data_IF_268248756360
#
_entry.id   IF_268248756360
#
_cell.length_a   1.000
_cell.length_b   1.000
_cell.length_c   1.000
_cell.angle_alpha   90.00
_cell.angle_beta   90.00
_cell.angle_gamma   90.00
#
_symmetry.space_group_name_H-M   'P 1'
#
loop_
_entity.id
_entity.type
_entity.pdbx_description
1 polymer ?
#
# COMPACT_ATOMS: atom_id res chain seq x y z
N UNK A 1 76.98 60.53 7.46
CA UNK A 1 76.21 60.18 6.43
C UNK A 1 75.73 58.53 6.41
N UNK A 2 74.60 57.73 7.32
CA UNK A 2 74.08 56.85 7.73
C UNK A 2 72.81 56.63 7.42
N UNK A 3 72.16 55.47 6.57
CA UNK A 3 71.03 55.13 5.99
C UNK A 3 70.03 54.65 7.10
N UNK A 4 69.09 55.19 7.07
CA UNK A 4 67.89 54.48 7.96
C UNK A 4 67.20 53.85 6.89
N UNK A 5 67.47 52.33 7.17
CA UNK A 5 66.90 51.27 6.04
C UNK A 5 64.85 51.22 7.00
N UNK A 6 64.11 51.61 6.57
CA UNK A 6 62.99 51.41 6.97
C UNK A 6 62.85 50.18 7.03
N UNK A 7 62.63 49.05 8.46
CA UNK A 7 62.09 47.85 7.96
C UNK A 7 60.35 48.11 7.77
N UNK A 8 59.53 47.49 6.58
CA UNK A 8 58.68 47.80 6.98
C UNK A 8 57.56 46.08 7.41
N UNK A 9 56.70 46.83 8.24
CA UNK A 9 55.97 45.22 8.74
C UNK A 9 55.04 45.48 8.24
N UNK A 10 55.05 44.56 7.34
CA UNK A 10 54.33 43.88 6.46
C UNK A 10 53.29 42.92 7.74
N UNK A 11 51.85 43.78 7.89
CA UNK A 11 50.90 43.27 8.42
C UNK A 11 50.18 42.09 7.69
N UNK A 12 49.54 40.92 7.54
CA UNK A 12 48.72 40.16 6.63
C UNK A 12 47.75 40.29 7.02
N UNK A 13 46.78 41.56 6.25
CA UNK A 13 45.28 41.37 6.66
C UNK A 13 44.27 40.58 6.04
N UNK A 14 43.99 39.56 7.11
CA UNK A 14 43.44 38.51 6.96
C UNK A 14 41.57 38.66 6.90
N UNK A 15 41.22 39.72 5.67
CA UNK A 15 40.23 39.90 5.69
C UNK A 15 39.23 39.29 5.01
N UNK A 16 38.37 38.60 5.36
CA UNK A 16 37.10 38.01 4.51
C UNK A 16 36.67 39.01 3.57
N UNK A 17 36.53 39.19 2.83
CA UNK A 17 36.01 40.37 1.67
C UNK A 17 34.25 39.65 2.19
N UNK A 18 33.39 40.63 2.76
CA UNK A 18 31.63 40.35 2.49
C UNK A 18 30.86 39.84 1.70
N UNK A 19 31.15 40.09 0.61
CA UNK A 19 31.41 39.59 -0.84
C UNK A 19 30.94 38.38 -0.66
N UNK A 20 31.48 37.65 0.06
CA UNK A 20 31.39 35.78 0.04
C UNK A 20 30.00 35.51 1.03
N UNK A 21 29.44 36.38 1.70
CA UNK A 21 28.28 35.94 2.77
C UNK A 21 27.18 35.87 1.29
N UNK A 22 26.89 36.47 -0.02
CA UNK A 22 26.15 35.96 -0.56
C UNK A 22 25.75 34.80 -0.99
N UNK A 23 27.31 33.99 -1.62
CA UNK A 23 27.28 32.67 -1.68
C UNK A 23 26.72 31.39 -0.71
N UNK A 24 27.40 32.12 0.69
CA UNK A 24 27.02 31.20 1.22
C UNK A 24 25.65 31.15 1.64
N UNK A 25 25.24 32.67 1.81
CA UNK A 25 23.43 32.73 2.08
C UNK A 25 22.82 32.01 1.20
N UNK A 26 23.26 31.91 0.00
CA UNK A 26 22.29 31.06 -0.97
C UNK A 26 22.73 29.60 -1.12
N UNK A 27 24.02 29.19 -0.89
CA UNK A 27 23.86 27.68 -0.44
C UNK A 27 23.52 27.11 0.98
N UNK A 28 23.24 27.86 1.85
CA UNK A 28 22.12 27.63 3.18
C UNK A 28 20.92 27.34 2.52
N UNK A 29 20.29 28.85 1.91
CA UNK A 29 18.82 28.29 1.34
C UNK A 29 18.72 27.14 0.22
N UNK A 30 19.08 27.04 -0.40
CA UNK A 30 19.40 26.05 -1.58
C UNK A 30 19.58 24.58 -0.71
N UNK A 31 20.69 24.23 0.58
CA UNK A 31 20.39 23.21 1.22
C UNK A 31 19.28 22.94 2.17
N UNK A 32 18.80 24.32 2.52
CA UNK A 32 17.35 24.11 3.32
C UNK A 32 16.17 23.86 2.45
N UNK A 33 16.03 24.11 1.29
CA UNK A 33 15.14 23.66 0.70
C UNK A 33 14.96 22.30 0.01
N UNK A 34 16.17 21.97 -0.22
CA UNK A 34 16.54 20.35 -0.13
C UNK A 34 16.10 19.60 0.79
N UNK A 35 16.47 19.84 2.01
CA UNK A 35 16.18 19.34 3.36
C UNK A 35 14.50 19.02 3.54
N UNK A 36 13.86 20.32 3.63
CA UNK A 36 12.71 20.67 3.77
C UNK A 36 11.86 20.08 2.48
N UNK A 37 12.20 20.11 1.38
CA UNK A 37 11.60 18.78 0.42
C UNK A 37 11.63 17.63 0.95
N UNK A 38 12.55 17.16 1.17
CA UNK A 38 12.72 15.44 1.96
C UNK A 38 12.24 15.39 2.85
N UNK A 39 12.43 16.23 3.58
CA UNK A 39 11.48 15.88 5.10
C UNK A 39 10.56 16.10 5.31
N UNK A 40 9.64 16.58 4.61
CA UNK A 40 8.29 16.83 4.27
C UNK A 40 7.20 15.44 3.62
N UNK A 41 7.82 14.88 2.76
CA UNK A 41 7.49 13.48 2.59
C UNK A 41 6.84 12.50 3.34
N UNK A 42 5.90 11.90 2.47
CA UNK A 42 5.28 10.48 3.71
C UNK A 42 6.00 9.83 2.87
N UNK A 43 5.55 8.44 3.79
CA UNK A 43 6.10 7.63 3.26
C UNK A 43 6.15 6.53 2.19
N UNK A 44 7.28 6.20 1.58
CA UNK A 44 7.23 5.53 0.10
C UNK A 44 6.81 4.13 0.61
N UNK A 45 6.25 3.14 -0.18
CA UNK A 45 5.48 2.05 -0.04
C UNK A 45 6.15 1.28 -1.26
N UNK A 46 6.09 0.06 -1.24
CA UNK A 46 6.64 -0.87 -2.40
C UNK A 46 5.06 -1.69 -2.33
N UNK A 47 4.63 -1.98 -3.63
CA UNK A 47 3.34 -2.53 -3.94
C UNK A 47 4.50 -3.53 -4.48
N UNK A 48 3.69 -4.82 -4.79
CA UNK A 48 3.98 -6.06 -5.55
C UNK A 48 2.55 -6.55 -6.24
N UNK A 49 2.51 -6.80 -7.19
CA UNK A 49 0.99 -7.35 -8.07
C UNK A 49 2.14 -8.62 -9.31
N UNK A 50 1.33 -8.91 -10.19
CA UNK A 50 1.69 -10.49 -10.96
C UNK A 50 0.91 -9.07 -12.87
N UNK A 51 -0.58 -7.88 -12.09
CA UNK A 51 -0.77 -6.91 -13.02
C UNK A 51 -0.83 -6.12 -12.50
N UNK A 52 -0.90 -4.99 -13.19
CA UNK A 52 -1.33 -3.80 -12.74
C UNK A 52 -2.01 -2.66 -13.82
N UNK A 53 -2.89 -3.28 -14.46
CA UNK A 53 -3.98 -2.53 -15.17
C UNK A 53 -4.89 -2.17 -14.17
N UNK A 54 -4.66 -0.78 -15.32
CA UNK A 54 -5.56 0.54 -14.22
C UNK A 54 -4.73 1.21 -13.24
N UNK A 55 -3.69 0.62 -13.29
CA UNK A 55 -2.30 1.59 -12.17
C UNK A 55 -1.79 2.31 -12.92
N UNK A 56 -1.84 3.67 -12.75
CA UNK A 56 -1.02 4.69 -13.48
C UNK A 56 -0.14 5.58 -12.80
N UNK A 57 1.19 5.76 -12.51
CA UNK A 57 1.93 6.84 -11.85
C UNK A 57 1.46 8.20 -12.14
N UNK A 58 1.75 8.66 -11.33
CA UNK A 58 0.89 10.24 -10.94
C UNK A 58 -0.65 10.65 -10.67
N UNK A 59 -1.15 9.08 -11.49
CA UNK A 59 -2.83 10.12 -11.35
C UNK A 59 -3.38 8.52 -10.23
N UNK A 60 -3.02 7.26 -10.14
CA UNK A 60 -3.96 6.63 -9.37
C UNK A 60 -3.84 6.77 -7.95
N UNK A 61 -4.56 6.96 -7.37
CA UNK A 61 -4.60 7.18 -5.78
C UNK A 61 -4.76 6.23 -4.97
N UNK A 62 -4.29 6.48 -3.50
CA UNK A 62 -4.70 5.16 -2.58
C UNK A 62 -5.53 5.79 -1.46
N UNK A 63 -6.45 5.20 -1.34
CA UNK A 63 -7.14 5.43 -0.40
C UNK A 63 -7.86 4.96 1.03
N UNK A 64 -8.33 4.80 1.53
CA UNK A 64 -8.02 4.58 2.93
C UNK A 64 -10.12 4.68 3.98
N UNK A 65 -11.09 3.88 3.62
CA UNK A 65 -12.39 4.04 3.68
C UNK A 65 -12.66 4.97 3.06
N UNK A 66 -12.35 5.23 1.80
CA UNK A 66 -12.27 6.18 0.34
C UNK A 66 -12.13 7.91 0.81
N UNK A 67 -11.18 8.13 1.71
CA UNK A 67 -10.37 8.97 2.03
C UNK A 67 -9.52 9.14 1.44
N UNK A 68 -9.08 9.88 0.20
CA UNK A 68 -7.67 10.05 -0.24
C UNK A 68 -6.02 10.05 0.58
N UNK A 69 -5.20 9.47 0.54
CA UNK A 69 -4.34 9.09 2.07
C UNK A 69 -2.60 8.74 0.93
N UNK A 70 -3.01 8.75 -0.43
CA UNK A 70 -1.61 8.92 -1.31
C UNK A 70 -1.71 8.63 -2.61
N UNK A 71 -0.72 8.49 -3.52
CA UNK A 71 -0.40 7.92 -4.76
C UNK A 71 0.27 7.68 -5.23
N UNK A 72 0.05 6.73 -6.29
CA UNK A 72 1.38 5.83 -7.33
C UNK A 72 2.09 6.83 -8.06
N UNK A 73 3.88 6.49 -7.59
CA UNK A 73 4.58 7.20 -8.41
C UNK A 73 5.17 6.79 -9.41
N UNK A 74 5.25 5.31 -9.61
CA UNK A 74 5.69 4.29 -10.62
C UNK A 74 5.33 3.19 -10.29
N UNK A 75 4.97 2.51 -12.02
CA UNK A 75 4.70 0.93 -11.50
C UNK A 75 5.62 0.44 -12.83
N UNK A 76 6.87 -0.50 -12.38
CA UNK A 76 7.64 -1.13 -13.52
C UNK A 76 7.94 -2.68 -13.22
N UNK A 77 8.15 -3.00 -14.25
CA UNK A 77 8.62 -4.35 -14.11
C UNK A 77 9.61 -4.56 -13.44
N UNK A 78 9.09 -6.05 -12.81
CA UNK A 78 10.50 -6.62 -11.90
C UNK A 78 11.46 -6.62 -12.98
N UNK A 79 13.10 -7.14 -12.49
CA UNK A 79 14.15 -7.52 -12.87
C UNK A 79 13.54 -9.26 -13.59
N UNK A 80 13.22 -9.76 -13.29
CA UNK A 80 12.75 -10.84 -13.65
C UNK A 80 11.48 -11.33 -14.85
N UNK A 81 11.08 -10.09 -15.06
CA UNK A 81 9.65 -9.34 -15.85
C UNK A 81 8.60 -10.78 -15.57
N UNK A 82 8.46 -10.89 -14.01
CA UNK A 82 6.93 -11.86 -14.05
C UNK A 82 6.24 -10.91 -12.92
N UNK A 83 7.02 -9.84 -11.99
CA UNK A 83 6.05 -9.50 -11.47
C UNK A 83 5.95 -7.49 -11.74
N UNK A 84 5.00 -7.03 -11.07
CA UNK A 84 5.36 -5.52 -11.88
C UNK A 84 5.35 -5.02 -10.04
N UNK A 85 6.30 -3.69 -10.13
CA UNK A 85 6.67 -3.57 -8.63
C UNK A 85 6.04 -1.78 -8.74
N UNK A 86 5.13 -1.76 -7.79
CA UNK A 86 4.60 -0.19 -7.89
C UNK A 86 5.24 0.03 -7.02
N UNK A 87 5.95 1.66 -6.71
CA UNK A 87 5.97 2.68 -5.52
C UNK A 87 4.99 3.94 -5.71
N UNK A 88 4.57 3.97 -4.27
CA UNK A 88 3.86 4.97 -4.17
C UNK A 88 4.12 5.45 -3.05
N UNK A 89 3.35 6.83 -2.66
CA UNK A 89 3.51 7.41 -1.64
C UNK A 89 2.77 7.76 -1.16
N UNK A 90 2.59 7.69 0.36
CA UNK A 90 1.20 8.30 0.97
C UNK A 90 1.70 9.48 1.44
N UNK A 91 0.65 10.70 1.99
CA UNK A 91 0.72 11.37 2.48
C UNK A 91 1.22 11.84 3.94
N UNK A 92 2.04 12.74 4.22
CA UNK A 92 2.36 12.80 5.22
C UNK A 92 1.79 12.99 6.85
N UNK A 93 2.13 12.05 7.83
CA UNK A 93 1.65 11.72 8.67
C UNK A 93 0.80 10.26 8.72
N UNK A 94 0.26 9.31 7.56
CA UNK A 94 -0.10 8.18 7.29
C UNK A 94 0.99 7.11 7.25
N UNK A 95 1.82 6.98 8.16
CA UNK A 95 2.96 5.94 8.30
C UNK A 95 1.98 5.20 9.44
N UNK A 96 0.89 5.71 10.00
CA UNK A 96 0.40 4.65 11.21
C UNK A 96 -0.86 4.04 10.35
N UNK A 97 -0.62 3.48 8.91
CA UNK A 97 -1.55 3.07 8.23
C UNK A 97 -0.75 1.81 7.74
N UNK A 98 0.82 1.72 7.96
CA UNK A 98 0.97 0.71 7.15
C UNK A 98 2.16 0.36 8.32
N UNK A 99 1.68 -1.09 8.65
CA UNK A 99 1.49 -2.67 9.46
C UNK A 99 1.62 -3.87 8.86
N UNK A 100 2.54 -4.89 9.40
CA UNK A 100 2.49 -5.84 8.72
C UNK A 100 1.19 -6.23 8.02
N UNK A 101 0.22 -6.75 9.14
CA UNK A 101 -0.69 -6.77 8.59
C UNK A 101 -2.10 -5.94 7.34
N UNK A 102 -1.23 -4.74 7.29
CA UNK A 102 -2.05 -3.72 6.69
C UNK A 102 -1.91 -4.42 4.88
N UNK A 103 -3.49 -3.79 4.08
CA UNK A 103 -3.85 -5.11 3.36
C UNK A 103 -4.19 -4.13 2.35
N UNK A 104 -3.51 -3.93 0.60
CA UNK A 104 -3.76 -3.33 -0.38
C UNK A 104 -4.85 -3.79 -1.43
N UNK A 105 -5.49 -3.80 -1.87
CA UNK A 105 -6.18 -4.06 -2.93
C UNK A 105 -6.59 -2.81 -4.45
N UNK A 106 -6.38 -3.64 -5.28
CA UNK A 106 -7.32 -2.48 -6.59
C UNK A 106 -9.34 -2.55 -6.46
N UNK A 107 -9.55 -1.39 -6.38
CA UNK A 107 -11.06 -1.54 -6.87
C UNK A 107 -11.22 -1.06 -8.36
N UNK A 108 -11.86 -1.92 -8.91
CA UNK A 108 -12.10 -1.41 -10.39
C UNK A 108 -13.64 -1.77 -10.67
N UNK A 109 -14.19 -1.57 -11.86
CA UNK A 109 -15.27 -1.82 -12.33
C UNK A 109 -15.65 -3.14 -12.82
N UNK A 110 -16.51 -4.15 -11.49
CA UNK A 110 -16.76 -5.18 -11.57
C UNK A 110 -17.63 -5.99 -11.91
N UNK A 111 -17.83 -7.24 -12.86
CA UNK A 111 -19.22 -7.76 -13.22
C UNK A 111 -19.29 -8.73 -12.24
N UNK A 112 -19.63 -9.20 -11.41
CA UNK A 112 -20.51 -10.45 -10.80
C UNK A 112 -21.33 -11.00 -11.06
N UNK A 113 -21.57 -12.00 -10.12
CA UNK A 113 -22.81 -12.66 -10.37
C UNK A 113 -24.13 -12.02 -8.94
N UNK A 114 -23.84 -11.38 -8.31
CA UNK A 114 -24.33 -10.65 -7.23
C UNK A 114 -24.40 -8.99 -8.02
N UNK A 115 -24.22 -8.87 -9.24
CA UNK A 115 -24.29 -7.78 -9.83
C UNK A 115 -22.82 -7.11 -10.39
N UNK A 116 -23.11 -5.25 -10.19
CA UNK A 116 -21.89 -5.08 -10.37
C UNK A 116 -21.53 -4.21 -9.36
N UNK A 117 -20.21 -3.65 -9.10
CA UNK A 117 -19.41 -2.97 -7.98
C UNK A 117 -18.16 -2.21 -9.03
N UNK A 118 -17.91 -1.47 -8.28
CA UNK A 118 -17.42 -0.17 -8.31
C UNK A 118 -17.46 0.65 -9.44
N UNK A 119 -18.76 0.88 -10.15
CA UNK A 119 -18.78 1.43 -11.15
C UNK A 119 -18.46 3.22 -11.22
N UNK A 120 -18.33 3.58 -9.80
CA UNK A 120 -17.71 4.66 -9.62
C UNK A 120 -16.36 5.16 -9.71
N UNK A 121 -15.46 4.27 -10.23
CA UNK A 121 -14.49 3.97 -10.79
C UNK A 121 -14.62 4.31 -12.28
N UNK A 122 -15.56 4.13 -13.29
CA UNK A 122 -15.60 4.25 -14.37
C UNK A 122 -15.27 5.74 -14.87
N UNK A 123 -15.62 6.88 -14.19
CA UNK A 123 -15.23 8.22 -14.17
C UNK A 123 -13.76 8.37 -14.07
N UNK A 124 -13.67 8.22 -12.72
CA UNK A 124 -12.29 8.52 -12.29
C UNK A 124 -11.61 7.24 -12.49
N UNK A 125 -11.53 6.29 -12.84
CA UNK A 125 -10.33 5.14 -13.32
C UNK A 125 -10.18 4.42 -11.73
N UNK A 126 -9.08 3.66 -11.63
CA UNK A 126 -9.33 2.74 -10.66
C UNK A 126 -8.65 3.23 -9.47
N UNK A 127 -8.42 2.78 -8.48
CA UNK A 127 -7.80 3.41 -7.33
C UNK A 127 -7.36 2.14 -6.18
N UNK A 128 -6.35 2.55 -5.37
CA UNK A 128 -5.58 1.14 -4.41
C UNK A 128 -6.42 1.55 -2.91
N UNK A 129 -7.01 0.21 -2.52
CA UNK A 129 -7.63 1.02 -1.08
C UNK A 129 -6.52 0.20 -0.50
N UNK A 130 -6.46 1.00 0.87
CA UNK A 130 -5.72 0.40 1.54
C UNK A 130 -6.40 0.06 3.31
N UNK A 131 -6.68 -0.70 3.55
CA UNK A 131 -6.75 -1.38 5.20
C UNK A 131 -5.42 -1.10 5.97
N UNK A 132 -5.67 -0.01 6.62
CA UNK A 132 -4.68 -0.09 8.27
C UNK A 132 -4.38 -1.43 8.62
N UNK A 133 -3.70 -2.14 8.78
CA UNK A 133 -3.14 -2.88 10.11
C UNK A 133 -3.14 -2.64 11.29
N UNK A 134 -2.85 -3.60 12.25
CA UNK A 134 -2.66 -3.26 13.96
C UNK A 134 -1.49 -3.37 14.44
N UNK A 135 -1.10 -4.77 13.41
CA UNK A 135 0.20 -5.60 14.26
C UNK A 135 1.72 -5.40 13.40
N UNK A 136 2.85 -5.60 14.24
CA UNK A 136 3.73 -5.94 13.45
C UNK A 136 4.57 -4.58 12.36
N UNK A 137 5.63 -4.48 12.58
CA UNK A 137 6.33 -3.27 11.52
C UNK A 137 6.00 -2.98 10.19
N UNK A 138 6.02 -2.14 9.52
CA UNK A 138 6.08 -1.79 8.01
C UNK A 138 7.08 -2.79 7.41
N UNK A 139 6.79 -3.99 6.46
CA UNK A 139 7.40 -4.50 6.19
C UNK A 139 8.16 -4.09 4.68
N UNK A 140 9.25 -4.25 4.10
CA UNK A 140 10.00 -3.36 2.66
C UNK A 140 8.54 -3.37 1.56
N UNK A 141 7.81 -4.64 1.60
CA UNK A 141 7.05 -4.73 -0.01
C UNK A 141 5.88 -5.26 0.47
N UNK A 142 4.68 -4.89 -0.07
CA UNK A 142 3.02 -5.63 0.61
C UNK A 142 2.70 -6.15 -0.81
N UNK A 143 1.93 -6.99 -0.80
CA UNK A 143 1.06 -7.56 -2.03
C UNK A 143 -0.03 -6.48 -1.93
N UNK A 144 -0.02 -6.31 -3.61
CA UNK A 144 -1.25 -5.76 -3.66
C UNK A 144 -2.29 -6.96 -4.86
N UNK A 145 -3.59 -6.55 -4.39
CA UNK A 145 -4.76 -7.94 -4.31
C UNK A 145 -5.47 -7.33 -5.33
N UNK A 146 -5.60 -8.12 -6.63
CA UNK A 146 -6.56 -7.70 -7.86
C UNK A 146 -7.92 -7.62 -7.39
N UNK A 147 -8.35 -8.09 -6.11
CA UNK A 147 -9.87 -7.83 -5.16
C UNK A 147 -9.90 -7.22 -3.97
N UNK A 148 -10.75 -6.53 -3.52
CA UNK A 148 -11.03 -6.34 -1.65
C UNK A 148 -10.72 -7.75 -1.32
N UNK A 149 -10.29 -8.32 0.11
CA UNK A 149 -10.35 -9.56 0.66
C UNK A 149 -11.83 -9.96 1.01
N UNK A 150 -11.84 -10.78 0.87
CA UNK A 150 -13.77 -11.18 1.40
C UNK A 150 -13.85 -11.39 2.92
N UNK A 151 -13.49 -11.56 3.36
CA UNK A 151 -13.17 -10.44 4.86
C UNK A 151 -11.76 -10.24 5.15
N UNK A 152 -12.02 -8.93 6.10
CA UNK A 152 -11.00 -8.46 7.27
C UNK A 152 -9.89 -9.23 7.93
N UNK A 153 -8.73 -9.09 7.88
CA UNK A 153 -8.01 -10.17 8.94
C UNK A 153 -8.28 -10.43 10.50
N UNK A 154 -9.03 -9.22 10.58
CA UNK A 154 -9.64 -8.64 12.42
C UNK A 154 -11.21 -9.09 11.97
N UNK A 155 -11.89 -10.08 11.36
CA UNK A 155 -12.98 -9.67 10.80
C UNK A 155 -13.62 -10.99 12.17
N UNK A 156 -14.41 -10.19 13.09
CA UNK A 156 -15.12 -11.05 14.10
C UNK A 156 -15.85 -12.29 13.47
N UNK A 157 -15.55 -13.73 14.15
CA UNK A 157 -16.09 -14.76 13.45
C UNK A 157 -15.27 -16.26 13.40
N UNK A 158 -16.11 -16.92 12.82
CA UNK A 158 -15.22 -18.64 12.87
C UNK A 158 -14.67 -18.63 10.87
N UNK A 159 -13.52 -19.18 10.87
CA UNK A 159 -13.40 -19.97 9.19
C UNK A 159 -13.28 -21.58 9.52
N UNK A 160 -14.39 -22.18 8.54
CA UNK A 160 -14.63 -23.45 8.62
C UNK A 160 -13.73 -23.83 7.23
N UNK A 161 -13.57 -25.25 7.56
CA UNK A 161 -12.89 -25.78 5.93
C UNK A 161 -14.11 -26.65 5.77
N UNK A 162 -14.51 -26.70 4.36
CA UNK A 162 -15.72 -27.54 3.81
C UNK A 162 -14.85 -28.47 2.56
N UNK A 163 -14.65 -29.71 2.91
CA UNK A 163 -13.76 -30.69 1.53
C UNK A 163 -15.01 -31.16 0.95
N UNK A 164 -15.06 -31.43 -0.18
CA UNK A 164 -16.32 -31.62 -1.23
C UNK A 164 -15.52 -32.23 -2.46
N UNK A 165 -15.81 -33.36 -2.91
CA UNK A 165 -15.50 -34.58 -3.69
C UNK A 165 -16.07 -33.84 -5.15
N UNK A 166 -16.99 -32.91 -5.22
CA UNK A 166 -17.58 -31.64 -6.34
C UNK A 166 -16.85 -30.72 -6.57
N UNK A 167 -16.25 -30.77 -7.51
CA UNK A 167 -15.44 -29.68 -8.29
C UNK A 167 -16.72 -28.62 -8.91
N UNK A 168 -16.19 -27.16 -8.58
CA UNK A 168 -16.90 -26.21 -9.27
C UNK A 168 -18.32 -25.37 -8.62
N UNK A 169 -18.49 -26.20 -7.61
CA UNK A 169 -20.01 -25.59 -7.23
C UNK A 169 -19.86 -24.16 -6.38
N UNK A 170 -18.87 -23.89 -5.71
CA UNK A 170 -18.82 -23.07 -5.01
C UNK A 170 -17.43 -21.83 -5.19
N UNK A 171 -17.64 -20.44 -5.61
CA UNK A 171 -16.79 -19.82 -5.93
C UNK A 171 -16.59 -18.57 -4.56
N UNK A 172 -15.32 -18.18 -4.96
CA UNK A 172 -15.08 -17.25 -3.50
C UNK A 172 -16.02 -16.13 -3.55
N UNK A 173 -16.44 -15.78 -2.55
CA UNK A 173 -17.41 -14.67 -2.64
C UNK A 173 -18.98 -15.19 -2.59
N UNK A 174 -19.26 -16.51 -3.08
CA UNK A 174 -20.43 -17.12 -2.85
C UNK A 174 -20.99 -17.24 -1.19
N UNK A 175 -21.93 -16.97 -1.31
CA UNK A 175 -22.97 -16.70 0.37
C UNK A 175 -23.29 -18.03 0.96
N UNK A 176 -23.02 -17.66 2.23
CA UNK A 176 -22.88 -18.71 3.04
C UNK A 176 -24.62 -18.74 3.75
N UNK A 177 -25.71 -19.27 3.84
CA UNK A 177 -26.73 -19.09 3.97
C UNK A 177 -27.28 -20.00 5.19
N UNK A 178 -27.69 -19.37 6.70
CA UNK A 178 -28.74 -20.39 7.36
C UNK A 178 -30.28 -19.51 7.26
N UNK A 179 -30.67 -20.77 6.97
CA UNK A 179 -32.31 -20.33 7.19
C UNK A 179 -33.17 -19.22 5.93
N UNK A 180 -32.12 -19.00 4.97
CA UNK A 180 -32.48 -17.75 3.73
C UNK A 180 -31.52 -16.91 4.33
N UNK A 181 -30.90 -16.53 5.42
CA UNK A 181 -30.06 -15.40 5.40
C UNK A 181 -28.61 -15.42 5.23
N UNK A 182 -28.17 -15.06 5.07
CA UNK A 182 -26.39 -14.61 4.42
C UNK A 182 -26.19 -14.13 6.15
N UNK A 183 -25.70 -15.16 6.55
CA UNK A 183 -24.54 -16.04 7.69
C UNK A 183 -22.63 -15.42 7.52
N UNK A 184 -22.31 -15.34 6.39
CA UNK A 184 -21.09 -15.62 6.00
C UNK A 184 -20.78 -15.58 4.17
N UNK A 185 -19.69 -16.04 3.94
CA UNK A 185 -19.01 -16.43 2.62
C UNK A 185 -18.36 -17.22 2.44
N UNK A 186 -17.95 -17.76 1.27
CA UNK A 186 -16.60 -18.65 0.55
C UNK A 186 -15.98 -17.72 0.67
N UNK A 187 -14.26 -18.21 1.21
CA UNK A 187 -13.28 -17.14 1.39
C UNK A 187 -12.72 -17.70 0.16
N UNK A 188 -11.97 -18.76 0.00
CA UNK A 188 -11.02 -19.29 -0.64
C UNK A 188 -11.79 -20.79 -1.46
N UNK A 189 -11.04 -21.27 -2.60
CA UNK A 189 -11.23 -22.75 -3.00
C UNK A 189 -10.43 -23.08 -3.51
N UNK A 190 -9.99 -24.53 -3.55
CA UNK A 190 -8.81 -25.01 -3.13
C UNK A 190 -8.63 -26.66 -3.56
N UNK A 191 -8.21 -26.95 -4.95
CA UNK A 191 -8.23 -28.25 -5.30
C UNK A 191 -7.33 -28.77 -4.65
N UNK A 192 -7.27 -30.15 -4.18
CA UNK A 192 -6.20 -31.05 -3.00
C UNK A 192 -5.97 -32.29 -4.40
N UNK A 193 -4.91 -32.13 -5.17
CA UNK A 193 -4.64 -33.23 -6.44
C UNK A 193 -4.66 -34.61 -5.74
N UNK A 194 -3.84 -34.93 -4.49
CA UNK A 194 -3.78 -36.02 -3.54
C UNK A 194 -4.85 -36.52 -2.86
N UNK A 195 -5.63 -35.51 -2.58
CA UNK A 195 -7.44 -36.22 -1.59
C UNK A 195 -8.23 -36.13 -3.03
N UNK A 196 -7.85 -35.56 -4.18
CA UNK A 196 -9.08 -35.23 -4.98
C UNK A 196 -10.10 -34.82 -4.78
N UNK A 197 -10.41 -33.85 -3.53
CA UNK A 197 -11.35 -32.99 -3.24
C UNK A 197 -11.02 -31.76 -3.65
N UNK A 198 -11.81 -30.76 -3.54
CA UNK A 198 -11.85 -29.21 -3.18
C UNK A 198 -12.08 -29.64 -1.61
N UNK A 199 -11.19 -28.11 -1.13
CA UNK A 199 -11.40 -27.72 0.05
C UNK A 199 -12.15 -25.82 -0.24
N UNK A 200 -13.19 -25.65 0.46
CA UNK A 200 -13.38 -24.19 0.19
C UNK A 200 -13.24 -24.01 2.07
N UNK A 201 -12.59 -22.50 2.17
CA UNK A 201 -12.30 -21.92 3.34
C UNK A 201 -13.92 -21.16 3.23
N UNK A 202 -14.59 -21.08 4.22
CA UNK A 202 -15.77 -20.17 4.63
C UNK A 202 -15.69 -19.80 5.64
N UNK A 203 -15.93 -18.32 5.79
CA UNK A 203 -15.79 -17.34 7.24
C UNK A 203 -17.48 -17.64 7.25
N UNK A 204 -17.41 -17.12 8.75
CA UNK A 204 -18.87 -17.08 9.19
C UNK A 204 -18.77 -16.00 10.16
N UNK A 205 -19.49 -14.75 9.81
CA UNK A 205 -19.20 -13.66 10.49
C UNK A 205 -20.36 -13.68 11.89
N UNK A 206 -19.54 -13.01 13.07
CA UNK A 206 -19.78 -12.98 14.43
C UNK A 206 -21.35 -12.00 14.02
N UNK A 207 -22.81 -12.53 15.06
CA UNK A 207 -22.86 -13.36 15.61
C UNK A 207 -23.05 -14.61 15.78
N UNK A 208 -23.30 -14.96 14.49
CA UNK A 208 -23.64 -15.89 13.55
C UNK A 208 -22.82 -17.40 14.10
N UNK A 209 -21.37 -17.45 13.86
CA UNK A 209 -20.53 -18.31 14.20
C UNK A 209 -20.95 -19.12 15.64
N UNK A 210 -21.65 -18.52 16.70
CA UNK A 210 -22.78 -19.20 17.42
C UNK A 210 -23.33 -20.77 17.12
N UNK A 211 -24.04 -20.27 15.95
CA UNK A 211 -25.11 -21.59 15.21
C UNK A 211 -24.05 -22.46 14.30
N UNK A 212 -22.94 -22.34 14.52
CA UNK A 212 -21.92 -23.54 14.13
C UNK A 212 -21.90 -24.60 15.12
N UNK A 213 -22.02 -25.61 15.27
CA UNK A 213 -21.66 -26.77 16.06
C UNK A 213 -20.61 -28.10 15.95
N UNK A 214 -20.56 -28.19 16.38
CA UNK A 214 -19.95 -29.89 16.62
C UNK A 214 -21.03 -30.88 16.71
N UNK A 215 -21.08 -32.02 15.66
CA UNK A 215 -22.35 -33.24 15.77
C UNK A 215 -21.17 -34.53 15.39
#
# INVERSE_FOLDING_TARGET
MEPKKGEAKVQKVKNWSPVWIFPIVTALIGAWILFYHYSHQGPEVTLITTNAEGIEGGKTTIKSRSVDVGVVESATLTDDLTHVQIKARLHSGMEKLLHKDSVFWVVKPQVGREGISGLGTLLSGAYIELQPGSKGSQPESYQLLDSPPLAPPDAKGIRVILDSKKAGQLSPGDPVLFRGYRVGSVETSSFDPQKRTMSYQLFIKAPNDRLVTSN
#
